data_IF_448582143520
#
_entry.id   IF_448582143520
#
_cell.length_a   1.000
_cell.length_b   1.000
_cell.length_c   1.000
_cell.angle_alpha   90.00
_cell.angle_beta   90.00
_cell.angle_gamma   90.00
#
_symmetry.space_group_name_H-M   'P 1'
#
loop_
_entity.id
_entity.type
_entity.pdbx_description
1 polymer ?
#
# COMPACT_ATOMS: atom_id res chain seq x y z
N UNK A 1 8.95 8.78 0.58
CA UNK A 1 8.65 9.50 1.89
C UNK A 1 8.39 8.86 3.01
N UNK A 2 9.52 8.98 3.95
CA UNK A 2 9.68 8.27 4.93
C UNK A 2 8.94 8.32 6.29
N UNK A 3 7.52 8.17 6.29
CA UNK A 3 6.31 8.52 7.55
C UNK A 3 6.33 7.58 8.17
N UNK A 4 6.48 7.08 8.97
CA UNK A 4 6.25 5.70 9.90
C UNK A 4 4.59 5.69 9.58
N UNK A 5 4.65 4.45 9.48
CA UNK A 5 3.55 3.78 9.26
C UNK A 5 2.79 3.93 7.68
N UNK A 6 2.88 4.31 6.61
CA UNK A 6 3.69 4.27 5.81
C UNK A 6 3.83 3.04 5.12
N UNK A 7 3.40 1.63 4.37
CA UNK A 7 3.84 0.88 3.56
C UNK A 7 3.81 0.56 2.41
N UNK A 8 3.45 1.83 1.37
CA UNK A 8 3.77 2.17 0.39
C UNK A 8 3.09 3.21 -0.39
N UNK A 9 3.84 3.57 -1.75
CA UNK A 9 2.84 4.80 -2.57
C UNK A 9 2.83 4.09 -3.82
N UNK A 10 1.68 4.77 -4.51
CA UNK A 10 1.34 4.39 -5.94
C UNK A 10 0.68 5.28 -7.27
N UNK A 11 0.76 5.00 -7.73
CA UNK A 11 0.37 6.24 -8.98
C UNK A 11 -1.14 5.56 -9.44
N UNK A 12 -2.49 6.42 -9.33
CA UNK A 12 -3.41 5.27 -9.63
C UNK A 12 -4.18 6.58 -10.32
N UNK A 13 -5.92 6.61 -10.02
CA UNK A 13 -6.91 7.52 -10.43
C UNK A 13 -7.39 7.56 -9.00
N UNK A 14 -8.11 8.56 -8.62
CA UNK A 14 -8.84 9.13 -7.51
C UNK A 14 -10.28 10.17 -8.67
N UNK A 15 -11.38 10.00 -8.36
CA UNK A 15 -12.46 10.31 -9.13
C UNK A 15 -11.97 10.72 -10.65
N UNK A 16 -11.32 9.33 -11.50
CA UNK A 16 -11.29 9.90 -13.10
C UNK A 16 -10.14 10.49 -13.30
N UNK A 17 -9.09 11.45 -11.91
CA UNK A 17 -7.95 11.97 -12.25
C UNK A 17 -6.97 11.20 -11.60
N UNK A 18 -5.81 11.79 -12.46
CA UNK A 18 -4.33 11.30 -12.27
C UNK A 18 -4.21 11.45 -10.04
N UNK A 19 -3.28 10.91 -9.55
CA UNK A 19 -3.84 10.99 -7.91
C UNK A 19 -2.39 9.98 -7.53
N UNK A 20 -1.99 10.27 -6.44
CA UNK A 20 -0.82 9.77 -5.67
C UNK A 20 -1.46 8.56 -4.64
N UNK A 21 -1.61 7.71 -4.71
CA UNK A 21 -2.17 7.09 -3.75
C UNK A 21 -1.01 6.18 -2.74
N UNK A 22 -1.53 6.31 -1.08
CA UNK A 22 -0.14 7.03 -0.07
C UNK A 22 -0.96 5.25 0.53
N UNK A 23 -0.32 3.99 0.88
CA UNK A 23 -0.74 2.95 1.98
C UNK A 23 -0.48 3.05 3.20
N UNK A 24 -1.18 3.04 4.26
CA UNK A 24 -0.65 2.65 5.36
C UNK A 24 -1.03 1.54 6.39
N UNK A 25 -0.22 1.29 7.31
CA UNK A 25 -0.79 0.38 7.98
C UNK A 25 -2.71 0.63 8.86
N UNK A 26 -3.03 1.59 8.73
CA UNK A 26 -3.78 2.43 9.77
C UNK A 26 -3.73 3.35 9.33
N UNK A 27 -5.28 4.13 9.29
CA UNK A 27 -5.87 5.50 9.36
C UNK A 27 -5.74 5.98 10.82
N UNK A 28 -4.66 6.83 11.28
CA UNK A 28 -4.57 7.69 12.63
C UNK A 28 -4.09 9.07 12.46
N UNK A 29 -4.98 9.65 13.43
CA UNK A 29 -4.88 11.60 12.94
C UNK A 29 -2.96 11.43 13.17
N UNK A 30 -2.56 11.42 13.40
CA UNK A 30 -1.24 11.58 13.48
C UNK A 30 -0.47 11.63 12.38
N UNK A 31 -1.00 10.05 11.66
CA UNK A 31 -0.91 10.00 10.15
C UNK A 31 -1.31 10.82 9.17
N UNK A 32 -2.26 10.98 9.56
CA UNK A 32 -3.11 11.65 8.58
C UNK A 32 -2.94 13.43 8.09
N UNK A 33 -2.16 13.90 9.69
CA UNK A 33 -1.98 15.32 9.65
C UNK A 33 -0.53 15.03 8.81
N UNK A 34 0.27 14.23 8.45
CA UNK A 34 1.63 13.77 8.05
C UNK A 34 1.66 14.14 6.55
N UNK A 35 0.71 13.68 6.43
CA UNK A 35 0.61 12.92 4.56
C UNK A 35 0.09 14.03 3.97
N UNK A 36 0.45 14.83 3.24
CA UNK A 36 0.17 15.96 2.82
C UNK A 36 -1.14 15.62 1.73
N UNK A 37 -2.00 16.52 1.14
CA UNK A 37 -3.31 16.65 0.61
C UNK A 37 -3.10 16.59 -0.84
N UNK A 38 -2.03 17.16 -1.03
CA UNK A 38 -1.26 17.27 -2.54
C UNK A 38 0.45 17.25 -2.61
N UNK A 39 0.80 16.51 -3.64
CA UNK A 39 2.12 16.14 -4.07
C UNK A 39 2.33 16.47 -5.24
N UNK A 40 3.15 17.76 -5.76
CA UNK A 40 3.39 18.08 -7.34
C UNK A 40 1.99 18.63 -7.99
N UNK A 41 1.39 18.57 -7.62
CA UNK A 41 -0.18 19.28 -7.67
C UNK A 41 -1.22 17.97 -7.52
N UNK A 42 -0.24 16.47 -7.70
CA UNK A 42 -1.48 15.84 -7.74
C UNK A 42 -1.94 15.60 -6.46
N UNK A 43 -3.82 14.93 -6.36
CA UNK A 43 -4.50 14.92 -5.00
C UNK A 43 -3.56 13.64 -4.42
N UNK A 44 -3.47 13.00 -3.32
CA UNK A 44 -2.84 12.59 -2.51
C UNK A 44 -4.19 11.97 -1.40
N UNK A 45 -4.43 10.21 -2.14
CA UNK A 45 -5.28 9.50 -1.16
C UNK A 45 -4.79 8.75 -0.44
N UNK A 46 -5.21 8.40 0.72
CA UNK A 46 -4.75 7.80 1.74
C UNK A 46 -5.90 6.51 1.55
N UNK A 47 -4.94 4.97 1.88
CA UNK A 47 -5.72 3.63 1.60
C UNK A 47 -5.15 3.04 2.52
N UNK A 48 -5.86 2.68 3.83
CA UNK A 48 -5.32 1.44 4.71
C UNK A 48 -5.81 -0.05 4.34
N UNK A 49 -4.50 -0.25 4.18
CA UNK A 49 -4.09 -1.83 3.69
C UNK A 49 -3.83 -2.56 4.67
N UNK A 50 -3.21 -2.31 5.85
CA UNK A 50 -2.27 -3.34 7.26
C UNK A 50 -0.97 -3.08 6.47
N UNK A 51 -0.57 -4.17 7.31
CA UNK A 51 0.93 -4.56 6.92
C UNK A 51 1.28 -5.19 5.53
N UNK A 52 1.89 -4.96 4.48
CA UNK A 52 2.25 -5.70 3.44
C UNK A 52 3.40 -6.91 3.69
N UNK A 53 3.15 -8.00 3.68
CA UNK A 53 3.57 -9.07 3.58
C UNK A 53 4.34 -9.69 2.32
N UNK A 54 5.12 -10.55 2.14
CA UNK A 54 5.72 -11.33 1.15
C UNK A 54 4.93 -12.19 1.15
N UNK A 55 3.90 -12.75 0.17
CA UNK A 55 3.58 -14.13 0.49
C UNK A 55 4.15 -15.37 0.37
N UNK A 56 4.27 -15.76 1.12
CA UNK A 56 5.15 -17.41 1.17
C UNK A 56 4.34 -18.39 -0.07
N UNK A 57 4.95 -18.48 -0.75
CA UNK A 57 4.69 -19.60 -1.86
C UNK A 57 4.57 -21.14 -0.48
N UNK A 58 3.58 -21.57 -0.19
CA UNK A 58 3.29 -22.57 0.07
C UNK A 58 3.93 -23.62 -1.08
N UNK A 59 5.50 -24.41 -0.87
CA UNK A 59 6.13 -25.77 -1.55
C UNK A 59 5.48 -26.45 -1.11
N UNK A 60 4.22 -26.76 -1.78
CA UNK A 60 3.59 -28.22 -2.01
C UNK A 60 4.67 -28.91 -2.57
N UNK A 61 5.33 -29.85 -1.72
CA UNK A 61 6.17 -30.95 -2.35
C UNK A 61 5.22 -32.08 -2.31
N UNK A 62 4.50 -31.82 -3.86
CA UNK A 62 3.73 -32.92 -3.75
C UNK A 62 4.76 -34.34 -3.72
N UNK A 63 4.61 -35.58 -3.23
CA UNK A 63 4.92 -36.64 -3.50
C UNK A 63 5.23 -37.15 -4.99
N UNK A 64 5.80 -37.18 -6.02
CA UNK A 64 6.23 -37.46 -7.06
C UNK A 64 5.27 -39.42 -6.86
N UNK A 65 3.91 -39.69 -7.44
CA UNK A 65 3.84 -40.81 -7.71
C UNK A 65 4.24 -41.39 -8.79
N UNK A 66 4.91 -42.58 -7.80
CA UNK A 66 5.92 -43.93 -8.52
C UNK A 66 4.82 -44.41 -8.82
N UNK A 67 4.80 -45.32 -10.32
CA UNK A 67 4.88 -46.70 -10.51
C UNK A 67 5.02 -46.50 -12.14
#
# INVERSE_FOLDING_TARGET
MAIPGVVGTAIGECDGSPCIKVFVVKKTTDIMNKIPSKLDGFPVAVEETGTIRRLEEKRTRSPQHGE
#
